data_IF_303869789782
#
_entry.id   IF_303869789782
#
_cell.length_a   1.000
_cell.length_b   1.000
_cell.length_c   1.000
_cell.angle_alpha   90.00
_cell.angle_beta   90.00
_cell.angle_gamma   90.00
#
_symmetry.space_group_name_H-M   'P 1'
#
loop_
_entity.id
_entity.type
_entity.pdbx_description
1 polymer ?
#
# COMPACT_ATOMS: atom_id res chain seq x y z
N UNK A 1 -10.30 8.77 -13.58
CA UNK A 1 -9.63 7.31 -13.66
C UNK A 1 -9.92 6.45 -12.29
N UNK A 2 -9.79 5.53 -12.10
CA UNK A 2 -9.58 4.89 -10.60
C UNK A 2 -8.80 3.56 -10.55
N UNK A 3 -8.29 3.41 -9.64
CA UNK A 3 -6.70 2.56 -9.88
C UNK A 3 -6.91 1.22 -9.96
N UNK A 4 -8.17 0.51 -10.30
CA UNK A 4 -8.77 -0.87 -10.82
C UNK A 4 -9.31 -0.86 -12.34
N UNK A 5 -8.96 0.40 -13.04
CA UNK A 5 -9.28 1.01 -14.10
C UNK A 5 -8.80 1.87 -15.15
N UNK A 6 -7.47 1.15 -15.03
CA UNK A 6 -6.14 2.12 -16.03
C UNK A 6 -6.24 2.19 -17.10
N UNK A 7 -5.96 3.84 -17.98
CA UNK A 7 -5.92 3.69 -19.30
C UNK A 7 -5.08 2.74 -19.93
N UNK A 8 -5.11 2.32 -20.97
CA UNK A 8 -3.84 1.49 -21.66
C UNK A 8 -2.65 1.59 -21.51
N UNK A 9 -2.10 0.62 -21.48
CA UNK A 9 -0.63 0.60 -21.31
C UNK A 9 -0.12 1.31 -22.41
N UNK A 10 1.12 2.27 -22.54
CA UNK A 10 2.07 2.19 -21.27
C UNK A 10 1.85 3.60 -20.86
N UNK A 11 0.26 4.04 -20.81
CA UNK A 11 0.03 5.44 -20.22
C UNK A 11 -0.03 5.36 -18.66
N UNK A 12 0.35 6.58 -17.90
CA UNK A 12 0.20 6.74 -16.51
C UNK A 12 -1.08 6.50 -15.98
N UNK A 13 -1.18 5.44 -15.05
CA UNK A 13 -2.23 5.26 -13.95
C UNK A 13 -2.72 6.95 -13.26
N UNK A 14 -3.43 8.07 -13.60
CA UNK A 14 -4.01 8.45 -12.65
C UNK A 14 -4.71 8.64 -11.66
N UNK A 15 -4.61 8.62 -10.31
CA UNK A 15 -5.81 8.32 -9.50
C UNK A 15 -6.51 9.45 -8.77
N UNK A 16 -7.60 9.82 -9.18
CA UNK A 16 -8.43 10.85 -8.60
C UNK A 16 -9.25 11.49 -7.64
N UNK A 17 -10.53 10.13 -7.29
CA UNK A 17 -11.04 10.34 -6.41
C UNK A 17 -11.71 8.04 -6.11
N UNK A 18 -10.57 7.97 -5.53
CA UNK A 18 -10.78 6.12 -5.67
C UNK A 18 -10.89 6.06 -4.23
N UNK A 19 -12.28 5.24 -3.94
CA UNK A 19 -12.56 5.16 -2.57
C UNK A 19 -12.45 3.61 -1.78
N UNK A 20 -12.10 3.29 -2.98
CA UNK A 20 -10.76 1.80 -2.90
C UNK A 20 -12.26 0.93 -2.83
N UNK A 21 -11.65 -0.35 -2.10
CA UNK A 21 -13.36 -1.80 -2.77
C UNK A 21 -12.23 -2.99 -1.82
N UNK A 22 -12.59 -4.16 -2.92
CA UNK A 22 -11.80 -5.07 -1.85
C UNK A 22 -10.42 -5.41 -1.97
N UNK A 23 -9.65 -5.70 -1.31
CA UNK A 23 -8.01 -5.17 -1.19
C UNK A 23 -7.37 -6.31 -2.25
N UNK A 24 -8.01 -7.34 -2.18
CA UNK A 24 -7.27 -8.15 -2.99
C UNK A 24 -7.23 -8.15 -4.48
N UNK A 25 -8.66 -7.18 -4.78
CA UNK A 25 -8.29 -6.50 -6.41
C UNK A 25 -7.08 -5.73 -6.62
N UNK A 26 -7.34 -4.54 -5.28
CA UNK A 26 -6.25 -3.85 -5.86
C UNK A 26 -4.34 -4.64 -5.21
N UNK A 27 -4.22 -5.59 -4.52
CA UNK A 27 -3.51 -5.94 -4.52
C UNK A 27 -2.69 -6.94 -5.98
N UNK A 28 -3.59 -7.59 -6.31
CA UNK A 28 -3.52 -8.17 -7.74
C UNK A 28 -3.06 -7.18 -8.70
N UNK A 29 -3.96 -6.19 -9.33
CA UNK A 29 -3.81 -5.29 -9.42
C UNK A 29 -2.19 -4.43 -9.09
N UNK A 30 -1.92 -4.11 -8.44
CA UNK A 30 -0.61 -3.69 -8.02
C UNK A 30 0.50 -4.03 -8.09
N UNK A 31 0.23 -5.45 -8.22
CA UNK A 31 1.30 -6.34 -9.00
C UNK A 31 1.33 -6.27 -10.40
N UNK A 32 0.54 -6.16 -11.03
CA UNK A 32 0.30 -6.11 -12.18
C UNK A 32 1.13 -4.66 -12.97
N UNK A 33 0.83 -3.47 -11.94
CA UNK A 33 1.33 -2.37 -12.02
C UNK A 33 3.59 -2.61 -11.33
N UNK A 34 3.41 -3.46 -10.50
CA UNK A 34 5.02 -3.45 -10.39
C UNK A 34 5.71 -4.51 -11.58
N UNK A 35 4.91 -5.05 -12.51
CA UNK A 35 5.46 -5.72 -13.33
C UNK A 35 5.96 -4.98 -14.70
N UNK A 36 4.83 -4.05 -14.80
CA UNK A 36 4.79 -3.14 -15.75
C UNK A 36 5.88 -2.14 -15.36
N UNK A 37 6.67 -1.72 -14.17
CA UNK A 37 7.01 -0.92 -13.86
C UNK A 37 5.62 0.21 -14.46
N UNK A 38 4.99 0.24 -14.18
CA UNK A 38 3.93 1.14 -14.87
C UNK A 38 3.92 2.71 -13.53
N UNK A 39 4.05 3.48 -14.38
CA UNK A 39 3.33 5.03 -13.48
C UNK A 39 2.43 5.45 -12.65
N UNK A 40 2.09 5.28 -11.67
CA UNK A 40 0.91 5.83 -10.89
C UNK A 40 1.36 7.10 -9.73
N UNK A 41 0.24 7.92 -10.40
CA UNK A 41 0.01 9.21 -10.01
C UNK A 41 -1.20 9.17 -9.15
N UNK A 42 -1.37 9.57 -7.85
CA UNK A 42 -1.57 9.96 -6.81
C UNK A 42 -2.67 11.28 -6.59
N UNK A 43 -3.56 11.73 -6.27
CA UNK A 43 -4.25 13.25 -5.71
C UNK A 43 -5.33 12.49 -4.94
N UNK A 44 -6.41 11.56 -5.37
CA UNK A 44 -7.22 11.08 -3.80
C UNK A 44 -7.49 9.69 -4.08
N UNK A 45 -7.07 9.29 -2.94
CA UNK A 45 -6.82 7.98 -2.97
C UNK A 45 -7.46 7.33 -1.29
N UNK A 46 -8.62 6.42 -0.87
CA UNK A 46 -9.10 6.05 0.28
C UNK A 46 -8.69 5.15 -0.12
N UNK A 47 -8.80 4.01 1.19
CA UNK A 47 -8.44 2.36 1.64
C UNK A 47 -7.67 1.91 0.52
N UNK A 48 -8.17 0.36 -0.28
CA UNK A 48 -7.43 -0.49 -0.98
C UNK A 48 -6.31 0.35 -1.88
N UNK A 49 -6.50 1.54 -2.66
CA UNK A 49 -5.77 2.10 -3.09
C UNK A 49 -4.45 3.00 -3.06
N UNK A 50 -4.37 2.78 -1.51
CA UNK A 50 -3.24 3.34 -1.02
C UNK A 50 -2.00 2.54 -1.33
N UNK A 51 -2.57 0.96 -1.42
CA UNK A 51 -1.30 0.04 -2.15
C UNK A 51 -0.64 0.52 -3.10
N UNK A 52 -1.33 1.75 -3.99
CA UNK A 52 -0.21 2.11 -5.02
C UNK A 52 1.05 2.99 -4.40
N UNK A 53 1.39 3.17 -2.89
CA UNK A 53 2.66 3.80 -2.11
C UNK A 53 3.54 2.64 -1.78
N UNK A 54 2.96 1.53 -1.99
CA UNK A 54 4.00 0.53 -2.30
C UNK A 54 4.55 -0.28 -3.64
N UNK A 55 4.85 0.72 -4.96
CA UNK A 55 4.92 0.73 -6.19
C UNK A 55 6.11 1.38 -6.68
N UNK A 56 7.27 0.77 -6.76
CA UNK A 56 8.51 1.76 -6.98
C UNK A 56 8.56 2.95 -7.92
N UNK A 57 7.34 3.19 -9.06
CA UNK A 57 7.25 3.83 -9.76
C UNK A 57 5.68 4.97 -9.86
N UNK A 58 5.52 5.31 -8.35
CA UNK A 58 4.28 5.63 -7.64
C UNK A 58 4.84 7.31 -7.45
N UNK A 59 4.19 8.40 -7.94
CA UNK A 59 4.18 9.73 -7.54
C UNK A 59 3.20 10.44 -6.78
N UNK A 60 3.06 11.20 -5.98
CA UNK A 60 2.06 11.41 -5.54
C UNK A 60 1.96 13.21 -5.57
N UNK A 61 0.72 14.07 -5.85
CA UNK A 61 0.89 14.98 -6.01
C UNK A 61 0.81 16.27 -4.64
N UNK A 62 1.21 16.94 -4.52
CA UNK A 62 1.22 17.66 -3.30
C UNK A 62 0.01 18.22 -2.43
N UNK A 63 -0.83 18.50 -3.27
CA UNK A 63 -2.22 18.65 -2.65
C UNK A 63 -3.24 17.25 -2.63
N UNK A 64 -2.45 16.19 -2.94
CA UNK A 64 -2.82 15.00 -2.58
C UNK A 64 -3.51 14.87 -1.18
N UNK A 65 -4.60 13.88 -1.00
CA UNK A 65 -5.19 13.68 -0.07
C UNK A 65 -5.68 11.85 -0.13
N UNK A 66 -4.32 11.20 1.00
CA UNK A 66 -4.59 9.80 1.00
C UNK A 66 -5.22 9.39 2.04
N UNK A 67 -5.94 8.81 1.99
CA UNK A 67 -6.63 8.48 4.05
C UNK A 67 -6.72 7.11 3.85
N UNK A 68 -6.17 6.69 5.08
CA UNK A 68 -5.67 5.43 5.44
C UNK A 68 -6.77 4.67 6.62
N UNK A 69 -7.02 3.48 6.04
CA UNK A 69 -8.05 2.93 7.46
C UNK A 69 -7.71 1.21 7.37
N UNK A 70 -8.84 0.78 9.04
CA UNK A 70 -8.70 -0.55 8.80
C UNK A 70 -9.10 -1.51 7.72
N UNK A 71 -9.00 -2.50 6.83
CA UNK A 71 -9.97 -3.53 5.97
C UNK A 71 -11.22 -3.71 7.07
N UNK A 72 -12.54 -3.51 6.58
CA UNK A 72 -13.53 -4.08 7.37
C UNK A 72 -14.62 -4.44 6.45
N UNK A 73 -15.35 -5.49 7.00
CA UNK A 73 -16.64 -6.04 5.96
C UNK A 73 -17.42 -4.77 5.68
N UNK A 74 -18.36 -4.27 4.31
CA UNK A 74 -18.79 -3.39 3.90
C UNK A 74 -20.51 -3.71 4.19
N UNK A 75 -20.54 -4.75 4.76
CA UNK A 75 -21.97 -5.10 5.32
C UNK A 75 -22.12 -5.08 6.58
N UNK A 76 -21.13 -6.12 7.45
CA UNK A 76 -21.24 -6.17 8.65
C UNK A 76 -20.21 -4.67 9.61
N UNK A 77 -19.58 -4.56 9.03
CA UNK A 77 -18.85 -3.36 9.63
C UNK A 77 -17.62 -3.83 10.05
N UNK A 78 -17.46 -5.66 10.50
CA UNK A 78 -16.48 -6.26 11.33
C UNK A 78 -15.23 -5.71 10.61
N UNK A 79 -14.26 -5.69 11.22
CA UNK A 79 -12.78 -5.15 11.31
C UNK A 79 -11.76 -6.56 10.86
N UNK A 80 -11.55 -6.79 9.57
CA UNK A 80 -10.47 -7.62 9.12
C UNK A 80 -9.19 -7.41 9.81
N UNK A 81 -8.89 -7.75 10.67
CA UNK A 81 -7.36 -7.53 11.31
C UNK A 81 -5.94 -7.96 10.29
N UNK A 82 -6.40 -9.55 9.54
CA UNK A 82 -5.29 -10.30 9.24
C UNK A 82 -5.37 -9.13 7.81
N UNK A 83 -6.62 -8.94 6.98
CA UNK A 83 -6.38 -7.47 5.87
C UNK A 83 -5.48 -5.97 6.37
N UNK A 84 -6.48 -5.93 7.69
CA UNK A 84 -5.30 -4.62 7.92
C UNK A 84 -4.08 -4.73 8.11
N UNK A 85 -3.78 -5.57 8.89
CA UNK A 85 -1.81 -5.80 8.92
C UNK A 85 -1.32 -6.30 7.71
N UNK A 86 -1.92 -6.54 6.87
CA UNK A 86 -1.58 -7.21 5.39
C UNK A 86 -1.15 -5.48 4.79
N UNK A 87 -2.49 -5.20 4.50
CA UNK A 87 -2.60 -3.96 3.92
C UNK A 87 -1.58 -2.63 4.66
N UNK A 88 -1.48 -2.18 5.92
CA UNK A 88 -0.43 -1.87 6.58
C UNK A 88 0.77 -2.12 6.45
N UNK A 89 1.28 -3.31 6.39
CA UNK A 89 2.67 -3.94 6.14
C UNK A 89 3.08 -3.71 4.41
N UNK A 90 2.35 -3.13 3.37
CA UNK A 90 2.38 -2.75 1.86
C UNK A 90 3.31 -1.57 2.14
N UNK A 91 2.79 -0.94 3.05
CA UNK A 91 3.29 0.68 2.73
C UNK A 91 4.65 1.15 2.89
N UNK A 92 5.36 2.01 3.26
CA UNK A 92 6.85 2.58 3.15
C UNK A 92 6.93 2.44 4.30
N UNK A 93 8.52 2.32 4.91
CA UNK A 93 8.75 2.06 6.49
C UNK A 93 7.93 3.59 7.31
N UNK A 94 8.21 4.36 6.51
CA UNK A 94 8.34 6.00 6.51
C UNK A 94 7.27 6.43 6.63
N UNK A 95 5.93 6.04 6.15
CA UNK A 95 4.37 6.05 5.83
C UNK A 95 3.99 5.05 7.31
N UNK A 96 4.57 4.05 7.20
CA UNK A 96 3.98 2.90 8.66
C UNK A 96 4.30 3.60 10.11
N UNK A 97 5.86 4.52 10.37
CA UNK A 97 5.95 4.84 11.32
C UNK A 97 5.49 6.29 11.65
N UNK A 98 4.92 7.03 10.72
CA UNK A 98 3.82 8.46 10.76
C UNK A 98 2.82 7.71 10.65
N UNK A 99 1.83 6.46 10.67
CA UNK A 99 1.09 6.28 11.03
C UNK A 99 0.99 5.39 12.24
N UNK A 100 1.93 4.57 12.62
CA UNK A 100 1.92 3.56 13.91
C UNK A 100 0.71 2.59 13.95
N UNK A 101 -0.26 2.22 13.12
CA UNK A 101 -1.18 1.79 13.39
C UNK A 101 -2.21 2.11 12.28
N UNK A 102 -2.76 1.59 12.32
CA UNK A 102 -4.44 1.18 11.50
C UNK A 102 -5.51 1.48 12.27
N UNK A 103 -6.37 2.27 12.36
CA UNK A 103 -7.87 2.61 12.67
C UNK A 103 -8.92 2.58 12.13
N UNK A 104 -9.97 2.52 12.49
CA UNK A 104 -11.37 2.30 11.77
C UNK A 104 -11.78 3.43 11.14
N UNK A 105 -11.28 4.71 11.66
CA UNK A 105 -11.34 6.37 11.54
C UNK A 105 -10.14 6.14 10.34
N UNK A 106 -10.75 7.30 9.83
CA UNK A 106 -9.88 7.58 8.54
C UNK A 106 -8.80 8.52 9.12
N UNK A 107 -7.44 7.98 9.10
CA UNK A 107 -6.16 9.08 9.16
C UNK A 107 -5.69 9.43 7.92
N UNK A 108 -5.77 10.82 7.29
CA UNK A 108 -5.15 11.78 6.27
C UNK A 108 -3.96 11.77 6.77
N UNK A 109 -3.09 11.45 5.38
CA UNK A 109 -2.02 12.59 5.11
C UNK A 109 -1.92 12.68 3.95
N UNK A 110 -1.50 14.20 3.95
CA UNK A 110 -1.62 15.54 2.75
C UNK A 110 -0.38 15.13 1.70
N UNK A 111 -0.48 14.83 0.63
CA UNK A 111 0.71 14.55 -0.63
C UNK A 111 1.58 15.51 -0.51
N UNK A 112 1.93 16.39 0.21
CA UNK A 112 2.88 17.18 0.63
C UNK A 112 3.39 16.58 1.99
N UNK A 113 3.17 16.08 2.63
CA UNK A 113 3.39 15.21 4.03
C UNK A 113 3.98 13.89 3.67
N UNK A 114 3.04 13.08 2.55
CA UNK A 114 3.88 11.53 1.86
C UNK A 114 5.57 12.12 0.99
N UNK A 115 5.57 13.36 0.46
CA UNK A 115 6.14 13.76 -0.43
C UNK A 115 7.63 14.01 0.62
N UNK A 116 7.43 14.86 2.05
CA UNK A 116 8.72 14.81 3.19
C UNK A 116 8.52 13.39 3.41
N UNK A 117 7.82 12.30 3.51
CA UNK A 117 8.41 11.08 3.84
C UNK A 117 8.93 10.29 2.96
N UNK A 118 9.54 10.46 1.95
CA UNK A 118 10.23 10.33 1.07
C UNK A 118 9.10 9.92 -0.15
N UNK A 119 8.04 9.81 -0.77
CA UNK A 119 7.10 9.85 -1.43
C UNK A 119 7.95 10.91 -2.92
N UNK A 120 7.88 10.15 -4.13
CA UNK A 120 8.27 10.93 -5.04
C UNK A 120 7.00 12.36 -5.63
N UNK A 121 7.93 13.66 -5.33
CA UNK A 121 6.60 14.60 -5.87
C UNK A 121 6.47 14.33 -7.93
N UNK A 122 5.07 14.17 -7.53
CA UNK A 122 4.76 13.95 -9.33
C UNK A 122 5.07 15.65 -9.93
N UNK A 123 5.10 16.75 -9.43
CA UNK A 123 5.41 17.75 -9.95
C UNK A 123 6.83 18.01 -10.65
N UNK A 124 7.90 17.26 -9.96
CA UNK A 124 8.99 17.66 -10.24
C UNK A 124 10.06 16.06 -10.75
N UNK A 125 11.00 16.48 -10.76
CA UNK A 125 12.14 15.89 -11.53
C UNK A 125 12.78 15.03 -10.72
N UNK A 126 12.31 14.12 -9.66
CA UNK A 126 13.05 13.52 -8.29
C UNK A 126 12.64 12.04 -8.45
N UNK A 127 13.57 11.62 -9.33
CA UNK A 127 13.61 10.06 -9.42
C UNK A 127 13.85 9.70 -7.95
N UNK A 128 13.34 8.42 -7.81
CA UNK A 128 13.09 8.00 -6.02
C UNK A 128 14.81 6.97 -6.20
N UNK A 129 15.24 7.79 -5.28
CA UNK A 129 16.19 7.31 -4.95
C UNK A 129 16.26 5.93 -3.56
N UNK A 130 15.92 4.68 -5.08
CA UNK A 130 16.34 3.77 -3.79
C UNK A 130 17.69 3.21 -3.56
N UNK A 131 17.78 4.04 -1.88
CA UNK A 131 18.56 3.30 -1.86
C UNK A 131 19.19 1.86 -1.58
N UNK A 132 19.70 1.52 -2.59
CA UNK A 132 20.28 0.41 -2.42
C UNK A 132 21.40 0.50 -1.34
N UNK A 133 21.62 -0.69 -0.25
CA UNK A 133 22.15 -0.64 0.51
C UNK A 133 23.99 -0.88 0.34
N UNK A 134 24.37 0.08 -0.17
CA UNK A 134 25.77 0.07 -1.17
C UNK A 134 26.26 -0.54 0.76
N UNK A 135 27.52 -2.22 0.84
CA UNK A 135 27.80 -2.44 1.65
C UNK A 135 28.55 -0.88 2.29
N UNK A 136 28.49 -0.98 3.86
CA UNK A 136 29.63 0.15 4.60
C UNK A 136 30.62 -0.53 4.26
N UNK A 137 31.85 -0.99 3.74
CA UNK A 137 32.81 -1.02 3.81
C UNK A 137 33.92 -0.07 4.77
N UNK A 138 33.52 0.07 6.05
CA UNK A 138 34.44 0.77 7.08
C UNK A 138 35.92 0.59 6.04
N UNK A 139 36.14 1.65 5.78
CA UNK A 139 37.66 1.92 5.26
C UNK A 139 38.22 2.88 6.53
N UNK A 140 38.93 2.35 7.82
CA UNK A 140 39.44 2.87 8.68
C UNK A 140 40.67 3.50 8.01
N UNK A 141 40.86 5.02 8.34
CA UNK A 141 41.65 6.08 7.51
C UNK A 141 43.02 5.96 8.72
N UNK A 142 44.09 5.17 8.41
CA UNK A 142 45.42 5.32 8.83
C UNK A 142 46.22 5.95 8.19
N UNK A 143 46.83 7.01 8.26
CA UNK A 143 47.72 8.43 8.11
C UNK A 143 49.15 7.59 7.20
N UNK A 144 49.48 8.03 6.21
CA UNK A 144 50.98 7.71 5.70
C UNK A 144 52.08 8.93 6.29
N UNK A 145 53.41 8.39 6.31
CA UNK A 145 54.47 9.23 5.25
C UNK A 145 55.56 8.02 5.27
N UNK A 146 56.31 7.72 4.15
CA UNK A 146 56.45 8.66 3.43
C UNK A 146 57.46 7.81 1.84
N UNK A 147 57.88 8.49 1.05
CA UNK A 147 58.91 8.51 0.10
C UNK A 147 58.97 6.73 -0.83
N UNK A 148 59.47 7.50 -2.05
CA UNK A 148 60.17 6.59 -3.32
C UNK A 148 58.92 5.93 -4.59
N UNK A 149 58.78 6.94 -5.48
CA UNK A 149 58.42 6.37 -7.30
C UNK A 149 59.87 5.78 -7.89
N UNK A 150 59.16 5.82 -9.43
CA UNK A 150 58.36 4.90 -9.70
C UNK A 150 58.84 3.38 -10.60
N UNK A 151 58.49 3.00 -10.67
CA UNK A 151 58.49 1.33 -11.69
C UNK A 151 56.97 0.72 -12.46
N UNK A 152 57.07 1.16 -13.82
CA UNK A 152 55.86 0.78 -14.87
C UNK A 152 55.62 -0.11 -14.80
N UNK A 153 54.30 -0.84 -14.33
CA UNK A 153 53.84 -2.28 -14.06
C UNK A 153 52.90 -2.25 -15.58
N UNK A 154 53.08 -3.12 -16.42
CA UNK A 154 51.52 -3.28 -17.34
C UNK A 154 50.32 -3.89 -16.98
N UNK A 155 48.93 -3.45 -17.75
CA UNK A 155 47.99 -4.11 -16.80
C UNK A 155 46.90 -5.50 -17.56
N UNK A 156 48.22 -5.99 -18.20
CA UNK A 156 47.59 -7.49 -18.20
C UNK A 156 48.56 -8.36 -17.49
N UNK A 157 49.46 -8.12 -16.35
CA UNK A 157 49.90 -9.22 -15.69
C UNK A 157 49.54 -9.30 -14.56
N UNK A 158 48.41 -8.38 -13.56
CA UNK A 158 48.08 -8.72 -12.55
C UNK A 158 46.42 -8.93 -12.37
N UNK A 159 46.17 -9.92 -13.39
CA UNK A 159 44.71 -10.62 -13.81
C UNK A 159 45.14 -11.68 -13.55
N UNK A 160 46.70 -11.71 -14.57
CA UNK A 160 46.35 -13.56 -14.62
C UNK A 160 47.08 -14.22 -13.32
N UNK A 161 47.44 -13.04 -12.31
CA UNK A 161 47.74 -13.76 -11.31
C UNK A 161 46.82 -13.76 -10.18
N UNK A 162 45.68 -13.27 -10.21
CA UNK A 162 44.76 -13.34 -9.69
C UNK A 162 43.76 -14.41 -9.77
N UNK A 163 43.45 -14.91 -11.48
CA UNK A 163 43.07 -15.79 -11.38
C UNK A 163 43.56 -17.66 -11.27
N UNK A 164 44.62 -17.23 -10.91
CA UNK A 164 45.51 -18.66 -10.85
C UNK A 164 45.61 -18.85 -8.81
N UNK A 165 45.25 -17.45 -8.17
CA UNK A 165 45.40 -17.55 -7.27
C UNK A 165 43.79 -18.25 -6.88
N UNK A 166 42.56 -18.09 -7.11
CA UNK A 166 41.60 -18.26 -6.96
C UNK A 166 41.55 -19.77 -7.51
N UNK A 167 42.07 -20.58 -8.26
CA UNK A 167 42.10 -22.16 -8.56
C UNK A 167 43.02 -23.08 -7.61
N UNK A 168 44.30 -22.18 -7.35
CA UNK A 168 45.04 -23.20 -6.58
C UNK A 168 44.05 -23.14 -5.17
N UNK A 169 43.18 -22.21 -4.69
CA UNK A 169 42.56 -22.41 -3.34
C UNK A 169 41.72 -23.49 -3.53
N UNK A 170 41.16 -23.94 -4.41
CA UNK A 170 39.84 -24.66 -4.71
C UNK A 170 39.95 -26.58 -4.60
N UNK A 171 41.10 -26.73 -4.83
CA UNK A 171 41.95 -28.15 -5.05
C UNK A 171 43.33 -28.55 -3.70
N UNK A 172 43.21 -27.72 -2.71
CA UNK A 172 43.75 -28.68 -1.28
C UNK A 172 42.78 -28.41 -0.30
N UNK A 173 42.92 -30.04 0.00
CA UNK A 173 42.61 -30.59 1.25
C UNK A 173 42.84 -31.80 0.99
N UNK A 174 43.78 -32.16 2.55
CA UNK A 174 42.98 -33.28 3.49
C UNK A 174 43.63 -32.13 4.77
N UNK A 175 42.20 -33.24 6.08
CA UNK A 175 42.62 -33.32 7.34
C UNK A 175 42.37 -31.83 8.39
N UNK A 176 42.34 -32.28 8.79
CA UNK A 176 41.76 -31.79 10.54
C UNK A 176 40.50 -31.54 11.15
N UNK A 177 39.62 -32.92 11.46
CA UNK A 177 38.39 -32.32 12.96
C UNK A 177 39.29 -31.39 13.86
N UNK A 178 38.28 -30.86 14.65
CA UNK A 178 37.73 -31.26 15.81
C UNK A 178 36.01 -31.15 15.88
N UNK A 179 35.38 -31.90 16.14
CA UNK A 179 34.20 -31.87 17.49
C UNK A 179 33.52 -30.49 17.39
N UNK A 180 32.25 -30.37 17.29
CA UNK A 180 30.90 -29.77 17.77
C UNK A 180 29.90 -30.29 17.05
N UNK A 181 29.08 -31.15 17.52
CA UNK A 181 27.74 -31.34 16.96
C UNK A 181 26.49 -30.11 16.95
N UNK A 182 26.68 -30.42 15.78
CA UNK A 182 25.33 -29.35 15.08
C UNK A 182 23.90 -29.63 15.70
N UNK A 183 23.58 -29.62 16.91
CA UNK A 183 22.00 -29.91 17.13
C UNK A 183 21.10 -28.36 16.40
N UNK A 184 20.50 -29.62 15.56
CA UNK A 184 19.56 -29.27 14.68
C UNK A 184 18.31 -29.71 15.48
N UNK A 185 17.51 -28.20 16.00
CA UNK A 185 16.07 -28.41 16.56
C UNK A 185 15.08 -28.50 15.54
N UNK A 186 14.47 -29.89 14.89
CA UNK A 186 13.39 -30.06 14.36
C UNK A 186 12.09 -30.35 15.29
N UNK A 187 11.71 -29.05 15.09
CA UNK A 187 10.44 -29.34 15.78
C UNK A 187 9.49 -30.76 15.39
N UNK A 188 9.30 -31.21 15.93
CA UNK A 188 8.26 -32.83 15.47
C UNK A 188 6.68 -32.43 15.75
N UNK A 189 5.99 -32.19 15.17
CA UNK A 189 4.78 -32.39 15.17
C UNK A 189 4.14 -33.07 15.63
N UNK A 190 4.00 -33.04 17.37
CA UNK A 190 3.26 -34.27 17.95
C UNK A 190 1.84 -34.26 17.44
N UNK A 191 1.18 -35.66 17.04
CA UNK A 191 0.08 -36.27 16.79
C UNK A 191 -0.91 -35.85 18.49
N UNK A 192 -2.41 -35.07 18.02
CA UNK A 192 -2.92 -34.97 19.18
C UNK A 192 -3.40 -36.52 18.94
N UNK A 193 -3.44 -37.37 20.53
CA UNK A 193 -4.15 -38.51 20.64
C UNK A 193 -6.17 -38.41 20.87
N UNK A 194 -6.98 -38.99 19.88
CA UNK A 194 -8.02 -39.13 20.24
C UNK A 194 -8.63 -39.56 21.18
N UNK A 195 -9.02 -39.12 21.82
CA UNK A 195 -9.89 -40.26 23.12
C UNK A 195 -9.85 -39.20 24.59
N UNK A 196 -10.40 -38.24 25.11
CA UNK A 196 -11.31 -38.43 26.52
C UNK A 196 -12.39 -37.25 26.18
N UNK A 197 -13.46 -37.59 25.46
CA UNK A 197 -14.56 -36.54 25.67
C UNK A 197 -15.16 -36.83 27.46
N UNK A 198 -14.66 -36.22 28.35
CA UNK A 198 -15.54 -35.82 29.72
C UNK A 198 -16.19 -34.96 29.55
N UNK A 199 -17.98 -35.09 29.49
CA UNK A 199 -18.68 -34.52 30.23
C UNK A 199 -19.03 -33.90 31.21
N UNK A 200 -18.47 -32.58 31.52
CA UNK A 200 -18.09 -31.75 32.66
C UNK A 200 -18.36 -30.00 32.77
N UNK A 201 -18.51 -29.83 31.37
CA UNK A 201 -18.98 -28.33 30.73
C UNK A 201 -20.18 -28.01 30.95
N UNK A 202 -21.17 -28.46 31.57
CA UNK A 202 -22.47 -28.59 31.32
C UNK A 202 -23.13 -28.18 33.44
N UNK A 203 -22.16 -27.90 33.89
CA UNK A 203 -22.85 -27.15 35.48
C UNK A 203 -21.88 -26.78 35.92
N UNK A 204 -21.38 -24.94 35.05
CA UNK A 204 -21.27 -23.42 36.32
C UNK A 204 -20.92 -22.43 35.22
N UNK A 205 -21.96 -22.17 35.54
CA UNK A 205 -22.36 -20.80 35.06
C UNK A 205 -23.25 -20.14 35.80
N UNK A 206 -24.34 -20.81 36.96
CA UNK A 206 -24.70 -20.05 38.04
C UNK A 206 -24.29 -19.74 39.17
N UNK A 207 -23.87 -18.46 39.23
CA UNK A 207 -23.54 -17.47 39.97
C UNK A 207 -22.92 -16.74 39.34
N UNK A 208 -23.41 -15.53 39.18
CA UNK A 208 -22.98 -14.16 39.17
C UNK A 208 -24.04 -13.18 39.46
N UNK A 209 -24.88 -12.49 40.87
CA UNK A 209 -25.38 -11.43 41.39
C UNK A 209 -25.60 -11.02 40.45
N UNK A 210 -27.19 -10.37 41.07
CA UNK A 210 -28.11 -9.44 40.38
C UNK A 210 -27.33 -8.51 40.69
N UNK A 211 -27.16 -7.49 39.19
CA UNK A 211 -27.26 -6.05 39.79
C UNK A 211 -28.85 -5.23 39.26
N UNK A 212 -29.52 -4.36 40.52
CA UNK A 212 -30.67 -4.02 39.77
C UNK A 212 -30.64 -2.65 38.94
N UNK A 213 -31.74 -3.61 37.46
CA UNK A 213 -31.63 -2.68 36.54
C UNK A 213 -32.48 -1.24 36.87
N UNK A 214 -32.02 -0.75 36.85
CA UNK A 214 -32.48 0.50 36.90
C UNK A 214 -33.06 0.95 35.16
N UNK A 215 -34.29 1.41 34.88
CA UNK A 215 -34.94 1.32 33.41
C UNK A 215 -33.92 2.69 32.98
N UNK A 216 -33.60 2.95 31.97
CA UNK A 216 -32.95 4.32 31.28
C UNK A 216 -34.06 5.35 31.00
N UNK A 217 -33.84 6.39 31.91
CA UNK A 217 -34.67 7.44 31.19
C UNK A 217 -34.59 7.73 30.00
N UNK A 218 -35.58 8.05 29.34
CA UNK A 218 -35.31 8.18 28.22
C UNK A 218 -34.62 9.84 27.94
N UNK A 219 -33.57 9.36 27.25
CA UNK A 219 -32.83 10.74 26.83
C UNK A 219 -33.32 10.91 25.42
N UNK A 220 -33.45 12.38 25.00
CA UNK A 220 -34.43 13.23 24.14
C UNK A 220 -33.37 12.84 22.52
N UNK A 221 -33.93 12.73 21.48
CA UNK A 221 -33.65 11.84 20.11
C UNK A 221 -32.39 13.33 19.99
N UNK A 222 -31.69 12.91 19.47
CA UNK A 222 -30.16 13.97 19.00
C UNK A 222 -31.47 14.99 17.96
N UNK A 223 -30.73 15.98 17.80
CA UNK A 223 -31.28 17.55 16.73
C UNK A 223 -31.16 16.91 15.60
N UNK A 224 -32.12 16.72 14.75
CA UNK A 224 -32.30 16.27 13.41
C UNK A 224 -31.50 17.72 12.34
N UNK A 225 -30.79 16.48 11.49
CA UNK A 225 -30.00 17.84 10.12
C UNK A 225 -30.84 18.57 10.11
N UNK A 226 -30.06 20.07 9.62
CA UNK A 226 -30.70 20.82 8.78
C UNK A 226 -31.56 20.46 7.31
N UNK A 227 -33.07 21.14 7.80
CA UNK A 227 -33.64 20.43 5.96
C UNK A 227 -33.09 20.70 5.05
N UNK A 228 -32.58 20.35 3.85
CA UNK A 228 -32.24 20.50 2.58
C UNK A 228 -33.29 22.32 2.35
N UNK A 229 -32.43 23.12 1.64
CA UNK A 229 -33.06 23.99 1.47
C UNK A 229 -34.27 23.69 0.54
N UNK A 230 -35.17 24.15 -0.12
CA UNK A 230 -36.14 23.95 -1.39
C UNK A 230 -35.63 24.59 -2.68
N UNK A 231 -35.56 23.19 -3.65
CA UNK A 231 -34.89 22.85 -4.59
C UNK A 231 -35.19 24.07 -5.71
N UNK A 232 -35.74 25.39 -5.31
CA UNK A 232 -36.60 26.26 -6.76
C UNK A 232 -34.90 26.86 -7.19
N UNK A 233 -33.85 26.18 -6.92
CA UNK A 233 -32.66 26.44 -8.07
C UNK A 233 -33.39 25.85 -9.68
N UNK A 234 -33.41 24.94 -9.78
CA UNK A 234 -34.31 24.24 -10.67
C UNK A 234 -35.44 23.99 -11.35
N UNK A 235 -35.47 25.09 -11.72
CA UNK A 235 -37.34 25.40 -12.62
C UNK A 235 -37.02 24.72 -13.65
N UNK A 236 -38.14 24.47 -14.24
CA UNK A 236 -38.05 24.08 -15.80
C UNK A 236 -37.90 25.25 -16.32
N UNK A 237 -38.07 26.67 -16.26
CA UNK A 237 -37.65 27.48 -16.89
C UNK A 237 -36.34 27.44 -17.42
N UNK A 238 -35.43 26.80 -16.53
CA UNK A 238 -33.65 26.85 -16.63
C UNK A 238 -33.27 25.90 -17.26
N UNK A 239 -34.19 24.77 -17.72
CA UNK A 239 -34.30 23.34 -19.25
C UNK A 239 -34.46 24.31 -20.33
N UNK A 240 -35.08 25.32 -20.65
CA UNK A 240 -35.41 25.39 -21.89
C UNK A 240 -34.27 27.04 -22.46
N UNK A 241 -33.13 26.46 -22.14
CA UNK A 241 -31.86 26.97 -23.37
C UNK A 241 -31.77 26.27 -24.36
N UNK A 242 -32.49 26.51 -25.67
CA UNK A 242 -31.92 25.76 -27.17
C UNK A 242 -30.36 25.56 -26.97
N UNK A 243 -30.13 24.28 -26.56
CA UNK A 243 -28.68 23.67 -26.78
C UNK A 243 -28.52 24.18 -28.35
N UNK A 244 -27.64 25.28 -28.55
CA UNK A 244 -26.79 25.48 -29.48
C UNK A 244 -25.74 24.12 -30.04
N UNK A 245 -26.27 23.46 -30.74
CA UNK A 245 -24.94 22.54 -31.16
C UNK A 245 -23.85 22.97 -31.83
N UNK A 246 -22.71 22.77 -31.21
CA UNK A 246 -21.29 23.04 -31.69
C UNK A 246 -21.08 22.06 -32.88
N UNK A 247 -20.51 23.15 -33.73
CA UNK A 247 -20.20 22.58 -35.15
C UNK A 247 -19.32 21.59 -35.22
N UNK A 248 -19.74 20.12 -36.20
CA UNK A 248 -19.51 18.49 -36.01
C UNK A 248 -20.06 17.80 -35.13
N UNK A 249 -21.02 18.53 -34.13
CA UNK A 249 -21.86 17.35 -33.65
C UNK A 249 -23.09 16.74 -34.25
N UNK A 250 -22.78 15.15 -35.29
CA UNK A 250 -23.71 14.81 -34.80
C UNK A 250 -24.45 13.99 -34.17
N UNK A 251 -25.80 13.88 -33.28
CA UNK A 251 -26.84 13.09 -32.52
C UNK A 251 -26.19 11.54 -32.61
N UNK A 252 -25.71 11.20 -31.37
CA UNK A 252 -25.15 9.62 -31.39
C UNK A 252 -26.70 8.86 -31.16
N UNK A 253 -27.95 9.37 -31.00
CA UNK A 253 -29.21 8.53 -31.27
C UNK A 253 -29.98 9.50 -32.07
N UNK A 254 -30.35 8.57 -33.26
CA UNK A 254 -31.72 8.81 -33.90
C UNK A 254 -32.98 9.30 -33.56
N UNK A 255 -33.74 10.45 -34.73
CA UNK A 255 -34.64 10.86 -34.31
C UNK A 255 -35.82 10.43 -33.72
N UNK A 256 -35.82 8.69 -33.86
CA UNK A 256 -36.80 7.77 -33.08
C UNK A 256 -36.65 7.91 -31.53
N UNK A 257 -35.93 8.40 -31.24
CA UNK A 257 -35.68 8.79 -29.45
C UNK A 257 -35.84 9.92 -29.15
N UNK A 258 -35.75 10.76 -29.47
CA UNK A 258 -36.02 12.33 -28.75
C UNK A 258 -38.05 12.12 -28.41
N UNK A 259 -37.92 12.71 -26.88
CA UNK A 259 -39.04 12.97 -26.41
C UNK A 259 -39.94 14.14 -27.13
N UNK A 260 -41.50 13.46 -27.45
CA UNK A 260 -42.30 14.12 -27.94
C UNK A 260 -42.52 15.67 -26.46
N UNK A 261 -42.22 16.75 -27.15
CA UNK A 261 -42.69 18.30 -26.53
C UNK A 261 -44.33 17.66 -26.50
N UNK A 262 -44.81 17.25 -24.98
CA UNK A 262 -46.13 18.10 -24.71
C UNK A 262 -46.35 19.56 -24.71
N UNK A 263 -47.10 19.76 -25.77
CA UNK A 263 -48.03 21.44 -25.46
C UNK A 263 -48.70 21.27 -24.29
#
# INVERSE_FOLDING_TARGET
MGYLSPPPSPAPVIVYKDVGGLVTDYEAQTEQYRRENREVRLHECRSACTLALSLPNVCVYPDAQVKFHQAYNAISKEVDLGVSAKLFAAYPAAVQARLGYLTREYRVLRGSELIALGMRNCNGDNPVLIASRSQRQAVSASVRPDAAAPVAANPFGDLARKVQTAVAGAFSSPEASPRGSIRIAVADRERVPEGRLSSDAVARSEASTAIPRTPPTLADPPPLPPRRPPSEAFTARDAAAPFAMIPGSQPILSAKFLPVATR
#
